data_IF_087795132552
#
_entry.id   IF_087795132552
#
_cell.length_a   1.000
_cell.length_b   1.000
_cell.length_c   1.000
_cell.angle_alpha   90.00
_cell.angle_beta   90.00
_cell.angle_gamma   90.00
#
_symmetry.space_group_name_H-M   'P 1'
#
loop_
_entity.id
_entity.type
_entity.pdbx_description
1 polymer ?
#
# COMPACT_ATOMS: atom_id res chain seq x y z
N UNK A 1 0.26 11.84 -16.04
CA UNK A 1 0.02 12.27 -14.84
C UNK A 1 0.13 13.35 -13.94
N UNK A 2 -0.96 14.34 -13.00
CA UNK A 2 -0.90 15.79 -12.75
C UNK A 2 0.02 16.05 -11.25
N UNK A 3 -0.53 14.81 -10.47
CA UNK A 3 -0.04 14.92 -9.49
C UNK A 3 1.59 15.05 -8.93
N UNK A 4 2.28 15.72 -9.13
CA UNK A 4 4.11 15.15 -9.16
C UNK A 4 4.63 14.71 -7.86
N UNK A 5 4.16 15.47 -6.59
CA UNK A 5 4.42 15.24 -5.26
C UNK A 5 4.00 13.73 -4.98
N UNK A 6 2.29 13.23 -5.62
CA UNK A 6 2.01 12.10 -4.73
C UNK A 6 2.89 10.81 -5.54
N UNK A 7 3.26 11.15 -6.79
CA UNK A 7 4.48 10.27 -7.74
C UNK A 7 5.65 10.09 -6.98
N UNK A 8 6.06 11.36 -6.75
CA UNK A 8 7.62 10.98 -5.72
C UNK A 8 7.13 10.84 -4.35
N UNK A 9 6.32 10.72 -4.10
CA UNK A 9 6.06 9.92 -2.51
C UNK A 9 5.97 8.45 -2.56
N UNK A 10 5.20 7.94 -3.96
CA UNK A 10 5.16 6.72 -4.07
C UNK A 10 6.03 5.69 -4.42
N UNK A 11 7.04 6.62 -5.70
CA UNK A 11 8.29 6.10 -6.26
C UNK A 11 9.14 6.12 -4.64
N UNK A 12 9.82 7.01 -4.15
CA UNK A 12 10.78 7.07 -3.07
C UNK A 12 10.29 5.55 -1.97
N UNK A 13 8.89 5.63 -1.57
CA UNK A 13 8.25 4.39 -0.38
C UNK A 13 8.46 3.02 -1.39
N UNK A 14 8.35 3.03 -2.49
CA UNK A 14 8.99 1.93 -3.19
C UNK A 14 10.23 1.30 -3.61
N UNK A 15 10.54 1.81 -3.29
CA UNK A 15 12.78 1.93 -3.25
C UNK A 15 12.63 1.57 -2.16
N UNK A 16 12.61 2.80 -1.05
CA UNK A 16 12.44 2.26 0.66
C UNK A 16 11.87 0.31 1.10
N UNK A 17 10.79 0.14 0.66
CA UNK A 17 10.26 -0.93 0.54
C UNK A 17 10.86 -2.30 0.08
N UNK A 18 11.57 -1.81 -0.91
CA UNK A 18 12.16 -2.54 -1.56
C UNK A 18 13.81 -2.95 -1.07
N UNK A 19 14.18 -2.08 -0.75
CA UNK A 19 15.56 -1.99 -0.30
C UNK A 19 15.34 -2.91 1.15
N UNK A 20 14.55 -2.00 2.13
CA UNK A 20 14.35 -2.82 3.82
C UNK A 20 14.12 -4.24 3.23
N UNK A 21 13.13 -4.99 2.53
CA UNK A 21 12.74 -6.20 2.14
C UNK A 21 14.03 -6.93 1.41
N UNK A 22 14.75 -6.40 1.02
CA UNK A 22 16.77 -6.95 0.85
C UNK A 22 17.29 -6.70 1.83
N UNK A 23 17.05 -5.74 2.49
CA UNK A 23 17.88 -6.00 4.06
C UNK A 23 17.87 -7.09 4.89
N UNK A 24 16.66 -7.53 4.41
CA UNK A 24 15.67 -8.27 6.07
C UNK A 24 15.48 -10.29 5.29
N UNK A 25 15.62 -10.02 4.04
CA UNK A 25 15.38 -11.62 2.95
C UNK A 25 16.76 -11.78 2.63
N UNK A 26 17.11 -13.26 3.28
CA UNK A 26 18.36 -13.95 2.76
C UNK A 26 19.69 -13.16 3.21
N UNK A 27 20.95 -14.20 2.92
CA UNK A 27 21.94 -13.98 3.80
C UNK A 27 23.05 -12.61 2.97
N UNK A 28 22.71 -11.88 2.09
CA UNK A 28 23.38 -11.25 1.44
C UNK A 28 23.44 -10.20 2.10
N UNK A 29 22.92 -9.60 2.91
CA UNK A 29 22.31 -8.36 3.57
C UNK A 29 23.21 -8.56 5.32
N UNK A 30 23.43 -9.89 5.71
CA UNK A 30 24.38 -10.06 6.44
C UNK A 30 25.66 -9.84 6.21
N UNK A 31 26.25 -10.23 4.99
CA UNK A 31 27.84 -10.24 4.74
C UNK A 31 27.69 -8.54 4.75
N UNK A 32 26.84 -7.88 4.27
CA UNK A 32 26.96 -6.34 3.97
C UNK A 32 27.10 -5.28 5.06
N UNK A 33 26.46 -5.93 6.31
CA UNK A 33 26.32 -5.19 7.52
C UNK A 33 28.07 -5.74 8.34
N UNK A 34 28.61 -6.80 7.43
CA UNK A 34 30.13 -6.09 8.34
C UNK A 34 30.44 -4.72 7.74
N UNK A 35 30.52 -4.67 6.69
CA UNK A 35 31.35 -3.60 6.05
C UNK A 35 30.31 -2.31 6.24
N UNK A 36 29.06 -2.50 6.11
CA UNK A 36 27.94 -1.39 5.77
C UNK A 36 27.23 -1.40 7.29
N UNK A 37 27.13 -1.46 9.04
CA UNK A 37 26.27 -1.81 9.44
C UNK A 37 25.07 -0.95 9.46
N UNK A 38 25.48 0.74 9.79
CA UNK A 38 24.29 1.60 10.41
C UNK A 38 23.16 1.47 8.89
N UNK A 39 23.54 1.31 7.78
CA UNK A 39 22.96 1.42 6.91
C UNK A 39 21.81 0.24 6.38
N UNK A 40 22.60 -1.30 6.66
CA UNK A 40 21.65 -2.20 6.89
C UNK A 40 20.37 -2.12 7.46
N UNK A 41 20.90 -2.08 9.03
CA UNK A 41 19.77 -1.86 10.32
C UNK A 41 19.60 -0.47 9.96
N UNK A 42 19.39 0.26 9.63
CA UNK A 42 18.75 1.41 9.20
C UNK A 42 17.47 0.65 7.92
N UNK A 43 17.99 0.42 6.97
CA UNK A 43 16.97 -0.28 5.97
C UNK A 43 16.46 -1.40 7.04
N UNK A 44 16.98 -2.78 7.61
CA UNK A 44 16.37 -3.44 7.69
C UNK A 44 14.94 -3.13 9.17
N UNK A 45 15.45 -2.14 9.88
CA UNK A 45 14.55 -1.37 10.87
C UNK A 45 13.30 -0.45 10.74
N UNK A 46 14.29 1.02 10.85
CA UNK A 46 13.38 2.18 9.84
C UNK A 46 12.84 1.88 8.21
N UNK A 47 13.18 1.64 7.51
CA UNK A 47 12.80 1.69 6.19
C UNK A 47 11.09 1.11 5.93
N UNK A 48 11.14 0.29 6.63
CA UNK A 48 9.42 -0.45 6.44
C UNK A 48 8.73 0.26 7.06
N UNK A 49 9.10 1.77 7.70
CA UNK A 49 7.75 2.88 8.45
C UNK A 49 7.27 3.10 6.78
N UNK A 50 7.94 3.08 5.28
CA UNK A 50 7.43 3.70 4.45
C UNK A 50 6.08 3.18 3.97
N UNK A 51 5.61 2.10 4.48
CA UNK A 51 4.19 1.70 3.83
C UNK A 51 3.15 2.64 4.41
N UNK A 52 3.50 3.29 5.38
CA UNK A 52 2.81 4.41 6.08
C UNK A 52 2.35 5.61 4.57
N UNK A 53 3.34 5.73 3.69
CA UNK A 53 2.76 6.51 3.03
C UNK A 53 2.22 6.46 1.94
N UNK A 54 1.79 4.77 1.35
CA UNK A 54 0.83 4.41 0.65
C UNK A 54 -0.61 4.26 1.53
N UNK A 55 -0.44 4.03 2.99
CA UNK A 55 -1.46 4.43 3.76
C UNK A 55 -2.21 5.51 3.51
N UNK A 56 -1.56 6.49 3.29
CA UNK A 56 -1.97 7.75 3.62
C UNK A 56 -2.31 8.19 2.43
N UNK A 57 -1.62 8.07 1.19
CA UNK A 57 -1.97 8.12 -0.50
C UNK A 57 -2.85 7.29 -0.52
N UNK A 58 -2.97 6.52 -0.42
CA UNK A 58 -4.28 5.15 -0.47
C UNK A 58 -5.44 6.42 0.19
N UNK A 59 -5.75 6.45 1.41
CA UNK A 59 -6.75 7.26 1.37
C UNK A 59 -7.32 8.38 1.09
N UNK A 60 -6.04 9.67 0.60
CA UNK A 60 -5.57 10.61 0.00
C UNK A 60 -6.85 10.80 -1.68
N UNK A 61 -6.23 9.12 -2.17
CA UNK A 61 -6.83 9.05 -3.32
C UNK A 61 -8.46 8.63 -3.27
N UNK A 62 -8.67 8.25 -2.31
CA UNK A 62 -9.85 7.54 -2.02
C UNK A 62 -10.73 8.18 -1.53
N UNK A 63 -10.28 9.46 -0.89
CA UNK A 63 -11.42 10.70 -0.89
C UNK A 63 -11.46 11.38 -2.20
N UNK A 64 -10.61 11.34 -3.03
CA UNK A 64 -10.74 12.06 -4.19
C UNK A 64 -11.78 11.44 -4.82
N UNK A 65 -11.77 9.67 -5.65
CA UNK A 65 -12.38 9.20 -6.15
C UNK A 65 -13.95 8.80 -5.60
N UNK A 66 -13.65 8.62 -4.22
CA UNK A 66 -15.09 8.53 -3.82
C UNK A 66 -16.03 9.23 -3.05
N UNK A 67 -15.80 10.52 -2.42
CA UNK A 67 -15.95 11.28 -1.66
C UNK A 67 -15.11 12.42 -1.85
N UNK A 68 -14.91 13.11 -2.84
CA UNK A 68 -14.22 14.48 -3.60
C UNK A 68 -14.77 15.38 -2.07
N UNK A 69 -15.94 15.34 -2.31
CA UNK A 69 -17.07 17.06 -0.90
C UNK A 69 -16.75 16.14 -0.07
N UNK A 70 -16.43 15.24 0.55
CA UNK A 70 -16.69 14.63 1.81
C UNK A 70 -18.53 14.55 2.08
N UNK A 71 -18.96 14.46 1.40
CA UNK A 71 -20.13 14.27 1.51
C UNK A 71 -20.95 12.73 1.63
N UNK A 72 -22.02 12.38 1.93
CA UNK A 72 -22.86 11.27 1.94
C UNK A 72 -23.29 10.87 0.68
N UNK A 73 -22.61 9.96 -0.49
CA UNK A 73 -22.87 9.86 -1.72
C UNK A 73 -23.31 7.70 -1.88
N UNK A 74 -24.78 8.18 -2.30
CA UNK A 74 -25.40 6.75 -2.62
C UNK A 74 -24.05 5.90 -3.50
N UNK A 75 -23.41 5.14 -2.70
CA UNK A 75 -22.77 3.94 -3.61
C UNK A 75 -23.44 2.75 -3.95
N UNK A 76 -23.16 2.10 -4.96
CA UNK A 76 -23.35 0.66 -4.49
C UNK A 76 -22.24 0.09 -4.00
N UNK A 77 -22.52 -0.41 -3.14
CA UNK A 77 -21.68 -1.22 -1.97
C UNK A 77 -20.73 -2.18 -2.81
N UNK A 78 -21.57 -3.84 -2.94
CA UNK A 78 -20.98 -4.23 -3.54
C UNK A 78 -19.98 -4.25 -4.95
N UNK A 79 -20.56 -3.63 -5.39
CA UNK A 79 -20.12 -2.75 -7.12
C UNK A 79 -19.18 -2.33 -6.87
N UNK A 80 -18.83 -1.33 -5.79
CA UNK A 80 -17.88 -0.63 -5.61
C UNK A 80 -16.60 -1.45 -5.21
N UNK A 81 -17.17 -2.17 -4.06
CA UNK A 81 -15.72 -3.62 -3.32
C UNK A 81 -15.54 -4.41 -4.78
N UNK A 82 -16.01 -4.93 -5.51
CA UNK A 82 -15.73 -5.96 -6.92
C UNK A 82 -15.36 -5.45 -7.78
N UNK A 83 -15.40 -3.57 -7.94
CA UNK A 83 -14.30 -3.20 -9.07
C UNK A 83 -12.89 -2.79 -8.35
N UNK A 84 -12.67 -2.47 -6.86
CA UNK A 84 -11.57 -2.49 -6.55
C UNK A 84 -11.04 -4.05 -6.31
N UNK A 85 -11.76 -4.99 -6.23
CA UNK A 85 -11.08 -6.60 -5.61
C UNK A 85 -10.71 -6.68 -7.47
N UNK A 86 -11.53 -6.90 -8.51
CA UNK A 86 -11.01 -6.79 -9.90
C UNK A 86 -9.87 -6.35 -10.73
N UNK A 87 -9.41 -4.98 -9.59
CA UNK A 87 -8.26 -4.01 -10.07
C UNK A 87 -7.02 -4.71 -9.60
N UNK A 88 -7.43 -5.17 -8.44
CA UNK A 88 -6.20 -5.86 -7.62
C UNK A 88 -5.87 -7.00 -7.46
N UNK A 89 -6.46 -8.11 -7.71
CA UNK A 89 -6.74 -9.42 -7.14
C UNK A 89 -6.08 -10.64 -8.48
N UNK A 90 -5.89 -9.83 -9.65
CA UNK A 90 -5.73 -10.62 -10.62
C UNK A 90 -4.25 -10.75 -10.98
N UNK A 91 -3.87 -9.36 -10.95
CA UNK A 91 -1.97 -9.20 -10.79
C UNK A 91 -1.53 -9.75 -9.34
N UNK A 92 -1.95 -9.76 -8.31
CA UNK A 92 -1.97 -10.16 -6.99
C UNK A 92 -1.70 -11.67 -7.39
N UNK A 93 -2.63 -12.17 -8.02
CA UNK A 93 -2.56 -14.12 -7.69
C UNK A 93 -1.38 -14.30 -8.42
N UNK A 94 -1.60 -13.80 -9.53
CA UNK A 94 -0.49 -14.01 -10.78
C UNK A 94 0.68 -13.89 -9.75
N UNK A 95 1.08 -12.71 -8.94
CA UNK A 95 2.56 -12.67 -8.66
C UNK A 95 2.59 -13.43 -6.89
N UNK A 96 1.62 -14.00 -6.37
CA UNK A 96 1.78 -14.76 -5.41
C UNK A 96 1.43 -16.21 -5.86
N UNK A 97 1.47 -16.39 -7.36
CA UNK A 97 1.81 -17.85 -7.63
C UNK A 97 3.40 -18.11 -8.23
N UNK A 98 3.84 -16.82 -8.61
CA UNK A 98 5.22 -16.64 -8.81
C UNK A 98 6.25 -17.06 -7.42
N UNK A 99 5.64 -16.22 -6.84
CA UNK A 99 6.18 -16.37 -5.13
C UNK A 99 6.39 -17.46 -4.95
N UNK A 100 5.40 -18.44 -4.79
CA UNK A 100 5.16 -19.64 -4.30
C UNK A 100 6.33 -20.86 -5.19
N UNK A 101 6.02 -20.59 -6.45
CA UNK A 101 7.32 -21.26 -7.50
C UNK A 101 8.73 -20.75 -7.17
N UNK A 102 8.78 -19.75 -7.04
CA UNK A 102 9.93 -18.94 -6.59
C UNK A 102 10.76 -19.53 -5.45
N UNK A 103 9.84 -19.45 -4.55
CA UNK A 103 10.05 -20.28 -2.78
C UNK A 103 10.78 -21.39 -3.17
N UNK A 104 9.89 -22.53 -4.09
CA UNK A 104 10.33 -23.56 -3.85
C UNK A 104 11.83 -23.69 -5.33
N UNK A 105 11.82 -23.32 -6.02
CA UNK A 105 12.95 -22.79 -6.37
C UNK A 105 14.52 -22.40 -5.50
N UNK A 106 14.18 -21.44 -5.15
CA UNK A 106 15.14 -20.96 -3.95
C UNK A 106 15.73 -21.87 -3.01
N UNK A 107 14.79 -22.95 -2.46
CA UNK A 107 14.78 -23.55 -1.43
C UNK A 107 15.74 -24.68 -2.43
N UNK A 108 16.27 -25.20 -3.42
CA UNK A 108 17.30 -25.68 -3.93
C UNK A 108 18.57 -25.40 -3.85
N UNK A 109 18.55 -23.97 -3.48
CA UNK A 109 19.86 -23.29 -3.57
C UNK A 109 20.94 -22.83 -2.19
N UNK A 110 19.33 -22.35 -0.91
CA UNK A 110 19.80 -21.48 -0.05
C UNK A 110 18.40 -22.41 0.99
N UNK A 111 19.02 -22.33 2.68
CA UNK A 111 18.15 -22.44 3.45
C UNK A 111 18.39 -21.30 4.30
N UNK A 112 17.37 -20.95 4.46
CA UNK A 112 16.79 -19.91 4.76
C UNK A 112 15.43 -19.19 5.55
N UNK A 113 15.16 -18.76 6.79
CA UNK A 113 13.74 -18.30 7.32
C UNK A 113 13.16 -16.90 6.32
N UNK A 114 13.32 -16.79 4.98
CA UNK A 114 12.95 -16.14 3.84
C UNK A 114 12.16 -17.05 3.25
N UNK A 115 12.33 -18.40 3.25
CA UNK A 115 11.94 -19.57 2.14
C UNK A 115 10.47 -19.65 3.17
N UNK A 116 9.47 -19.59 2.13
CA UNK A 116 8.02 -19.95 2.49
C UNK A 116 8.23 -21.49 2.39
N UNK A 117 7.31 -22.45 3.17
CA UNK A 117 7.10 -23.35 3.07
C UNK A 117 5.91 -23.36 1.62
N UNK A 118 6.21 -24.68 1.68
CA UNK A 118 4.88 -25.45 0.21
C UNK A 118 3.61 -24.63 0.33
N UNK A 119 3.51 -23.76 -0.76
CA UNK A 119 1.90 -23.23 -0.64
C UNK A 119 0.37 -23.76 -0.53
N UNK A 120 -0.45 -24.41 0.30
CA UNK A 120 -1.21 -25.30 0.57
C UNK A 120 -2.39 -24.33 -0.62
N UNK A 121 -3.40 -25.06 -1.18
CA UNK A 121 -4.69 -25.06 -1.76
C UNK A 121 -5.29 -24.06 -0.85
N UNK A 122 -5.41 -24.18 0.03
CA UNK A 122 -6.36 -23.05 1.26
C UNK A 122 -5.70 -21.60 1.70
N UNK A 123 -4.28 -21.91 1.63
CA UNK A 123 -3.57 -20.75 1.75
C UNK A 123 -3.31 -20.21 0.60
N UNK A 124 -3.45 -20.40 -0.94
CA UNK A 124 -3.78 -19.66 -2.14
C UNK A 124 -4.89 -19.38 -2.11
N UNK A 125 -6.16 -20.31 -1.63
CA UNK A 125 -7.32 -19.82 -2.00
C UNK A 125 -7.27 -18.09 -0.95
N UNK A 126 -7.29 -18.19 0.47
CA UNK A 126 -6.76 -16.90 0.93
C UNK A 126 -6.08 -15.57 0.71
N UNK A 127 -5.56 -16.16 0.25
CA UNK A 127 -4.63 -15.33 -0.48
C UNK A 127 -5.51 -14.39 -1.98
N UNK A 128 -5.75 -15.67 -2.81
CA UNK A 128 -6.93 -14.88 -3.56
C UNK A 128 -8.22 -14.25 -2.99
N UNK A 129 -8.70 -14.46 -2.26
CA UNK A 129 -9.60 -13.61 -1.55
C UNK A 129 -9.31 -12.35 -0.55
N UNK A 130 -8.24 -12.41 -0.38
CA UNK A 130 -7.45 -10.78 -0.14
C UNK A 130 -7.58 -11.21 1.27
N UNK A 131 -7.81 -12.57 2.44
CA UNK A 131 -7.93 -13.06 3.66
C UNK A 131 -6.56 -13.45 4.32
N UNK A 132 -5.76 -13.44 3.51
CA UNK A 132 -5.04 -14.52 4.33
C UNK A 132 -4.11 -14.35 5.87
N UNK A 133 -3.99 -13.20 5.79
CA UNK A 133 -3.46 -12.41 7.10
C UNK A 133 -4.65 -12.62 8.34
N UNK A 134 -5.79 -12.58 7.92
CA UNK A 134 -7.36 -12.36 8.90
C UNK A 134 -7.37 -14.44 9.21
N UNK A 135 -7.10 -15.17 8.32
CA UNK A 135 -7.33 -16.47 8.93
C UNK A 135 -6.20 -17.27 9.18
N UNK A 136 -5.01 -16.21 9.48
CA UNK A 136 -3.90 -16.90 9.92
C UNK A 136 -2.71 -17.47 8.96
N UNK A 137 -2.76 -17.08 7.72
CA UNK A 137 -2.07 -17.87 6.64
C UNK A 137 -1.00 -16.67 6.51
N UNK A 138 0.26 -17.58 6.89
CA UNK A 138 2.24 -16.64 6.46
C UNK A 138 1.50 -16.39 5.12
N UNK A 139 2.11 -15.22 4.54
CA UNK A 139 2.22 -14.06 3.64
C UNK A 139 2.93 -14.52 2.24
N UNK A 140 2.89 -15.14 1.43
CA UNK A 140 3.37 -16.20 0.43
C UNK A 140 5.00 -14.91 -0.65
N UNK A 141 4.10 -13.50 0.07
CA UNK A 141 4.84 -12.74 -0.57
C UNK A 141 5.05 -11.20 0.25
N UNK A 142 6.25 -10.87 0.72
CA UNK A 142 6.45 -9.35 1.19
C UNK A 142 5.35 -8.04 0.89
N UNK A 143 4.83 -8.52 0.11
CA UNK A 143 3.10 -7.47 -0.84
C UNK A 143 2.32 -7.58 -0.18
N UNK A 144 1.77 -9.22 0.47
CA UNK A 144 0.80 -9.17 0.29
C UNK A 144 -0.48 -8.65 1.27
N UNK A 145 -0.05 -8.63 2.66
CA UNK A 145 -0.13 -8.24 3.92
C UNK A 145 -0.43 -6.64 3.39
N UNK A 146 0.18 -6.19 2.78
CA UNK A 146 -0.55 -4.51 2.42
C UNK A 146 -1.56 -4.41 1.48
N UNK A 147 -1.71 -5.42 0.50
CA UNK A 147 -2.99 -5.72 -0.34
C UNK A 147 -3.98 -5.76 -0.17
N UNK A 148 -3.97 -6.97 1.04
CA UNK A 148 -5.10 -7.50 2.48
C UNK A 148 -5.90 -6.39 3.01
N UNK A 149 -4.57 -5.01 3.10
CA UNK A 149 -4.97 -4.19 4.02
C UNK A 149 -5.88 -3.00 3.49
N UNK A 150 -5.22 -3.14 2.24
CA UNK A 150 -5.44 -1.58 1.60
C UNK A 150 -7.03 -1.73 1.07
N UNK A 151 -7.53 -3.18 0.20
CA UNK A 151 -9.09 -4.02 0.17
C UNK A 151 -9.35 -3.94 1.46
N UNK A 152 -8.81 -4.05 2.27
CA UNK A 152 -10.22 -3.78 4.00
C UNK A 152 -10.14 -2.63 4.49
N UNK A 153 -9.37 -1.16 4.10
CA UNK A 153 -9.96 0.21 4.23
C UNK A 153 -10.41 0.79 2.77
N UNK A 154 -10.49 0.35 2.01
CA UNK A 154 -10.89 1.15 0.78
C UNK A 154 -12.90 0.39 0.79
N UNK A 155 -12.83 -0.76 1.42
CA UNK A 155 -14.33 -1.34 2.03
C UNK A 155 -14.88 -0.84 2.90
N UNK A 156 -13.77 -0.29 4.03
CA UNK A 156 -14.26 0.16 4.99
C UNK A 156 -15.00 1.69 4.80
N UNK A 157 -14.31 2.50 3.71
CA UNK A 157 -14.45 3.70 3.24
C UNK A 157 -16.35 3.78 2.60
N UNK A 158 -16.08 2.65 1.86
CA UNK A 158 -16.94 2.15 0.65
C UNK A 158 -18.39 2.40 2.02
N UNK A 159 -18.12 1.01 3.27
CA UNK A 159 -18.91 1.19 4.36
C UNK A 159 -19.82 2.24 4.95
N UNK A 160 -18.41 3.19 5.00
CA UNK A 160 -19.03 4.65 5.88
C UNK A 160 -19.75 5.72 4.94
N UNK A 161 -19.54 5.57 3.05
CA UNK A 161 -20.26 6.49 2.38
C UNK A 161 -21.58 5.44 2.36
N UNK A 162 -21.77 4.40 2.33
CA UNK A 162 -23.13 3.90 2.22
C UNK A 162 -23.66 4.39 3.40
N UNK A 163 -23.26 3.81 5.03
CA UNK A 163 -23.75 3.62 5.87
C UNK A 163 -24.43 5.16 6.64
N UNK A 164 -23.38 6.32 6.03
CA UNK A 164 -23.96 7.91 6.02
C UNK A 164 -25.02 8.12 5.22
N UNK A 165 -24.84 7.92 3.98
CA UNK A 165 -25.76 7.78 2.64
C UNK A 165 -27.18 7.67 3.37
N UNK A 166 -27.84 6.65 4.30
CA UNK A 166 -28.80 5.71 5.21
C UNK A 166 -29.30 6.22 5.51
N UNK A 167 -27.91 7.17 6.61
CA UNK A 167 -28.57 7.60 7.51
C UNK A 167 -28.96 8.95 7.28
N UNK A 168 -28.42 9.66 6.21
CA UNK A 168 -29.03 10.96 5.83
C UNK A 168 -30.49 11.20 5.00
N UNK A 169 -30.62 10.33 4.13
CA UNK A 169 -31.93 10.05 3.86
C UNK A 169 -31.68 11.08 2.60
N UNK A 170 -33.16 12.05 2.70
CA UNK A 170 -32.92 13.10 1.33
C UNK A 170 -32.26 14.05 1.71
N UNK A 171 -31.66 14.30 2.79
CA UNK A 171 -31.18 15.26 3.56
C UNK A 171 -29.49 15.16 3.72
N UNK A 172 -28.62 16.24 2.87
CA UNK A 172 -27.52 15.68 2.38
C UNK A 172 -26.89 16.15 3.76
N UNK A 173 -26.44 15.50 4.78
CA UNK A 173 -25.63 15.89 6.06
C UNK A 173 -24.32 15.71 5.33
N UNK A 174 -24.10 17.25 5.40
CA UNK A 174 -22.16 16.99 4.97
C UNK A 174 -21.21 16.84 6.13
N UNK A 175 -21.85 16.78 7.43
CA UNK A 175 -20.48 16.40 8.33
C UNK A 175 -20.63 14.79 8.98
N UNK A 176 -21.82 13.94 8.33
CA UNK A 176 -21.51 12.93 8.63
C UNK A 176 -20.60 11.74 8.58
N UNK A 177 -20.43 11.54 7.28
CA UNK A 177 -18.91 11.30 6.53
C UNK A 177 -17.50 11.56 7.03
N UNK A 178 -17.34 12.59 7.38
CA UNK A 178 -16.07 13.39 8.17
C UNK A 178 -16.43 12.89 9.66
N UNK A 179 -17.41 13.04 10.22
CA UNK A 179 -17.64 12.63 11.79
C UNK A 179 -17.26 11.18 11.74
N UNK A 180 -17.56 10.18 10.82
CA UNK A 180 -17.81 8.62 11.31
C UNK A 180 -16.11 8.16 10.99
N UNK A 181 -15.74 9.32 10.01
CA UNK A 181 -13.93 9.03 9.82
C UNK A 181 -13.17 9.88 10.80
N UNK A 182 -13.26 10.09 11.61
CA UNK A 182 -12.79 11.16 12.77
C UNK A 182 -13.00 9.85 14.09
N UNK A 183 -14.20 9.49 14.35
CA UNK A 183 -14.68 8.39 15.17
C UNK A 183 -13.81 7.11 14.83
N UNK A 184 -13.96 6.64 13.78
CA UNK A 184 -12.98 5.43 13.15
C UNK A 184 -11.54 5.68 13.53
N UNK A 185 -10.96 6.82 12.48
CA UNK A 185 -9.28 7.58 12.83
C UNK A 185 -9.15 7.60 14.35
N UNK A 186 -9.81 7.83 15.32
CA UNK A 186 -9.65 8.11 16.86
C UNK A 186 -9.85 6.75 17.32
N UNK A 187 -10.98 5.71 17.11
CA UNK A 187 -10.71 4.43 17.78
C UNK A 187 -9.51 3.98 17.20
N UNK A 188 -8.92 4.12 15.73
CA UNK A 188 -7.82 3.39 15.20
C UNK A 188 -6.55 3.77 15.92
N UNK A 189 -6.40 4.84 16.23
CA UNK A 189 -5.28 5.62 16.59
C UNK A 189 -5.21 5.14 18.24
N UNK A 190 -6.01 4.97 19.05
CA UNK A 190 -6.44 5.16 20.60
C UNK A 190 -6.56 3.59 20.76
N UNK A 191 -7.03 2.79 20.47
CA UNK A 191 -7.48 1.45 20.99
C UNK A 191 -6.70 0.70 19.79
N UNK A 192 -7.03 0.62 18.66
CA UNK A 192 -6.48 -0.51 17.91
C UNK A 192 -4.76 -0.52 17.76
N UNK A 193 -4.56 0.64 16.87
CA UNK A 193 -3.08 0.38 16.71
C UNK A 193 -2.15 0.51 17.97
N UNK A 194 -2.89 0.28 18.98
CA UNK A 194 -1.94 -0.05 20.22
C UNK A 194 -1.46 -1.63 20.46
N UNK A 195 -2.46 -2.46 19.71
CA UNK A 195 -2.46 -4.20 19.69
C UNK A 195 -1.93 -4.71 18.69
N UNK A 196 -0.79 -5.05 18.38
CA UNK A 196 -0.37 -5.69 17.50
C UNK A 196 -0.57 -6.97 16.62
N UNK A 197 -1.58 -7.67 17.20
CA UNK A 197 -2.35 -8.79 17.21
C UNK A 197 -3.32 -8.56 16.27
N UNK A 198 -3.97 -7.14 16.04
CA UNK A 198 -4.82 -6.42 15.31
C UNK A 198 -4.34 -6.42 13.86
N UNK A 199 -2.77 -6.10 13.68
CA UNK A 199 -2.16 -5.33 12.70
C UNK A 199 -2.85 -6.75 11.49
N UNK A 200 -3.22 -7.62 11.34
CA UNK A 200 -3.91 -7.98 10.06
C UNK A 200 -5.07 -7.06 9.69
N UNK A 201 -5.54 -6.42 10.15
CA UNK A 201 -6.82 -5.88 10.43
C UNK A 201 -6.87 -4.24 9.85
N UNK A 202 -7.76 -4.37 9.47
CA UNK A 202 -8.09 -2.61 8.41
C UNK A 202 -8.16 -1.48 9.45
N UNK A 203 -9.05 -1.75 10.92
CA UNK A 203 -9.30 -0.91 11.53
C UNK A 203 -7.74 -0.50 12.30
N UNK A 204 -6.80 -1.18 12.42
CA UNK A 204 -5.64 -1.11 13.14
C UNK A 204 -4.84 0.22 12.07
N UNK A 205 -5.18 0.04 10.82
CA UNK A 205 -4.70 1.45 9.99
C UNK A 205 -5.29 2.30 9.47
N UNK A 206 -6.45 2.63 9.90
CA UNK A 206 -7.44 3.30 9.53
C UNK A 206 -7.36 4.75 9.94
N UNK A 207 -6.31 4.64 10.96
CA UNK A 207 -6.04 6.35 11.55
C UNK A 207 -4.84 6.86 10.41
N UNK A 208 -4.08 6.33 10.04
CA UNK A 208 -3.46 6.65 9.05
C UNK A 208 -3.79 6.85 7.71
N UNK A 209 -5.00 5.78 7.10
CA UNK A 209 -5.61 6.29 5.71
C UNK A 209 -6.44 6.97 6.25
N UNK A 210 -7.16 7.54 7.49
CA UNK A 210 -7.94 8.54 7.60
C UNK A 210 -7.52 10.05 7.70
N UNK A 211 -6.36 10.06 7.83
CA UNK A 211 -5.38 11.33 8.17
C UNK A 211 -4.81 11.62 6.54
N UNK A 212 -5.03 10.18 5.62
CA UNK A 212 -4.99 10.81 4.05
C UNK A 212 -6.61 11.07 3.59
N UNK A 213 -7.37 10.89 3.86
CA UNK A 213 -9.02 11.32 3.74
C UNK A 213 -9.13 12.44 4.06
N UNK A 214 -8.35 12.97 5.23
CA UNK A 214 -8.58 14.29 5.65
C UNK A 214 -7.56 15.93 4.81
N UNK A 215 -6.22 15.01 4.92
CA UNK A 215 -5.54 15.39 3.75
C UNK A 215 -6.05 16.10 2.11
N UNK A 216 -7.31 15.28 1.68
CA UNK A 216 -7.80 15.44 0.43
C UNK A 216 -9.15 16.78 0.61
N UNK A 217 -9.59 16.67 1.71
CA UNK A 217 -10.62 18.02 1.96
C UNK A 217 -10.40 18.73 2.54
N UNK A 218 -8.58 18.68 3.63
CA UNK A 218 -8.31 20.05 4.16
C UNK A 218 -7.85 20.92 3.11
N UNK A 219 -6.90 19.92 1.66
CA UNK A 219 -6.17 20.67 1.13
C UNK A 219 -7.07 21.85 -0.09
N UNK A 220 -8.36 21.48 0.06
CA UNK A 220 -9.22 22.11 -0.99
C UNK A 220 -9.51 23.31 -0.56
N UNK A 221 -8.72 24.54 -1.32
CA UNK A 221 -9.00 25.94 -1.13
C UNK A 221 -10.56 26.48 -1.09
N UNK A 222 -11.60 26.04 -1.37
CA UNK A 222 -13.01 26.46 -1.66
C UNK A 222 -13.78 25.49 -0.75
N UNK A 223 -13.06 25.13 0.65
CA UNK A 223 -13.57 24.54 1.94
C UNK A 223 -13.15 25.10 3.35
N UNK A 224 -12.71 26.33 3.26
CA UNK A 224 -12.17 27.32 4.13
C UNK A 224 -13.52 27.54 5.33
N UNK A 225 -14.30 27.18 5.11
CA UNK A 225 -15.56 27.60 6.21
C UNK A 225 -15.62 27.26 7.89
N UNK A 226 -16.22 27.79 8.50
CA UNK A 226 -15.29 27.45 10.27
C UNK A 226 -15.83 25.60 9.97
N UNK A 227 -16.71 25.39 9.84
CA UNK A 227 -17.39 23.53 9.81
C UNK A 227 -16.07 22.69 9.15
N UNK A 228 -15.75 23.17 8.24
CA UNK A 228 -14.53 21.70 7.31
C UNK A 228 -13.47 22.05 8.25
N UNK A 229 -13.01 23.19 8.85
CA UNK A 229 -12.12 23.38 9.56
C UNK A 229 -11.79 22.76 11.14
N UNK A 230 -13.22 22.73 11.43
CA UNK A 230 -13.42 21.83 12.94
C UNK A 230 -13.04 20.50 12.34
N UNK A 231 -13.82 20.08 11.01
CA UNK A 231 -13.71 18.93 11.28
C UNK A 231 -12.54 17.84 10.84
N UNK A 232 -11.54 18.73 10.28
CA UNK A 232 -10.15 18.13 9.60
C UNK A 232 -9.86 18.32 11.36
N UNK A 233 -9.59 19.20 12.02
CA UNK A 233 -9.32 19.19 13.87
C UNK A 233 -9.92 17.83 14.15
N UNK A 234 -10.50 17.56 14.03
CA UNK A 234 -10.70 16.49 14.71
C UNK A 234 -10.64 15.15 14.16
N UNK A 235 -10.46 14.78 12.43
CA UNK A 235 -9.08 13.77 12.39
C UNK A 235 -7.62 14.21 12.92
N UNK A 236 -7.17 15.19 12.36
CA UNK A 236 -5.62 15.51 12.95
C UNK A 236 -5.84 15.35 14.33
N UNK A 237 -6.42 15.95 15.21
CA UNK A 237 -6.08 16.15 17.03
C UNK A 237 -6.62 14.49 17.05
N UNK A 238 -6.74 13.53 17.41
CA UNK A 238 -6.84 12.36 17.55
C UNK A 238 -4.84 11.86 17.85
N UNK A 239 -4.84 11.95 16.29
CA UNK A 239 -3.43 11.52 16.08
C UNK A 239 -2.09 12.07 16.82
N UNK A 240 -2.53 13.55 16.88
CA UNK A 240 -1.57 14.32 17.40
C UNK A 240 -1.24 13.79 19.07
N UNK A 241 -2.61 13.84 19.51
CA UNK A 241 -3.01 13.54 20.89
C UNK A 241 -2.39 12.30 21.36
N UNK A 242 -2.32 10.97 20.39
CA UNK A 242 -1.90 9.79 20.28
C UNK A 242 -0.38 9.95 20.30
N UNK A 243 0.09 10.30 19.43
CA UNK A 243 1.63 10.74 19.37
C UNK A 243 2.44 11.60 20.84
N UNK A 244 1.58 12.67 21.36
CA UNK A 244 2.16 12.79 22.49
C UNK A 244 1.77 12.25 23.92
N UNK A 245 1.18 11.19 23.92
CA UNK A 245 0.82 10.62 24.56
C UNK A 245 1.51 9.04 24.72
N UNK A 246 1.68 8.33 23.43
CA UNK A 246 2.77 7.56 23.16
C UNK A 246 2.53 7.42 21.50
N UNK A 247 4.28 8.03 21.88
CA UNK A 247 4.65 8.25 20.81
C UNK A 247 5.20 6.83 19.52
N UNK A 248 4.12 6.86 17.84
CA UNK A 248 4.42 5.93 17.71
C UNK A 248 4.89 6.23 16.10
N UNK A 249 6.07 5.64 15.65
CA UNK A 249 6.97 6.17 14.31
C UNK A 249 6.44 5.87 12.86
N UNK A 250 5.69 5.09 13.25
CA UNK A 250 4.40 4.56 12.15
C UNK A 250 3.34 5.67 11.81
N UNK A 251 2.76 6.61 12.91
CA UNK A 251 1.56 7.77 13.14
C UNK A 251 2.46 8.48 12.76
N UNK A 252 3.53 8.90 13.50
CA UNK A 252 4.61 10.49 13.31
C UNK A 252 4.65 10.16 11.71
N UNK A 253 5.41 9.49 10.49
CA UNK A 253 5.47 9.62 9.50
C UNK A 253 4.09 9.52 9.06
N UNK A 254 3.22 8.45 8.85
CA UNK A 254 1.60 9.03 8.48
C UNK A 254 0.99 10.32 8.92
N UNK A 255 1.45 10.80 9.80
CA UNK A 255 1.15 12.78 10.19
C UNK A 255 2.25 13.12 9.07
N UNK A 256 3.13 12.98 8.78
CA UNK A 256 4.08 14.06 7.95
C UNK A 256 3.45 13.86 6.79
N UNK A 257 3.42 12.68 6.45
CA UNK A 257 2.40 12.70 4.98
C UNK A 257 1.91 13.13 5.01
N UNK A 258 0.71 13.19 5.55
CA UNK A 258 -0.85 13.88 5.34
C UNK A 258 -0.52 15.80 5.27
N UNK A 259 0.14 16.14 6.39
CA UNK A 259 0.84 17.69 6.33
C UNK A 259 1.04 18.07 4.83
N UNK A 260 1.97 17.38 4.34
CA UNK A 260 2.95 17.79 2.96
C UNK A 260 1.78 17.70 2.26
N UNK A 261 0.57 16.29 1.95
CA UNK A 261 -0.43 16.15 1.14
C UNK A 261 -1.54 17.15 1.01
N UNK A 262 -1.46 17.78 2.55
CA UNK A 262 -2.73 19.02 2.71
C UNK A 262 -2.10 20.35 1.82
N UNK A 263 -0.69 20.53 1.86
CA UNK A 263 0.41 21.80 1.50
C UNK A 263 0.61 21.71 -0.05
N UNK A 264 0.77 20.62 -0.47
CA UNK A 264 1.03 20.52 -1.94
C UNK A 264 0.58 18.70 -2.54
N UNK A 265 -0.43 18.16 -2.04
CA UNK A 265 -0.94 16.89 -2.23
C UNK A 265 -1.71 17.27 -3.81
N UNK A 266 -2.74 18.66 -3.93
CA UNK A 266 -3.35 19.05 -4.91
C UNK A 266 -2.65 19.67 -6.12
N UNK A 267 -1.59 19.92 -5.93
CA UNK A 267 -0.15 20.76 -7.03
C UNK A 267 0.21 19.90 -8.37
N UNK A 268 -0.39 20.85 -9.41
CA UNK A 268 -0.19 20.43 -10.30
C UNK A 268 1.21 20.47 -10.59
N UNK A 269 2.18 19.61 -11.05
CA UNK A 269 3.56 19.80 -11.21
C UNK A 269 3.63 19.68 -12.68
N UNK A 270 2.99 20.15 -13.84
CA UNK A 270 3.29 20.11 -15.00
C UNK A 270 4.56 20.11 -15.42
N UNK A 271 5.02 19.14 -16.13
CA UNK A 271 6.35 18.88 -16.62
C UNK A 271 7.21 19.71 -17.04
N UNK A 272 8.58 19.06 -17.01
CA UNK A 272 9.66 19.66 -18.32
C UNK A 272 10.68 18.85 -17.69
N UNK A 273 11.21 17.55 -18.05
CA UNK A 273 12.57 17.08 -17.15
C UNK A 273 12.70 15.33 -16.89
N UNK A 274 13.96 14.56 -17.10
CA UNK A 274 14.20 13.88 -17.40
C UNK A 274 13.96 13.06 -16.15
N UNK A 275 14.36 13.81 -14.93
CA UNK A 275 14.08 13.06 -13.59
C UNK A 275 12.59 12.89 -13.48
N UNK A 276 11.82 14.05 -13.56
CA UNK A 276 9.64 13.36 -13.07
C UNK A 276 9.64 13.06 -14.31
N UNK A 277 10.25 12.02 -15.27
CA UNK A 277 10.09 10.81 -16.48
C UNK A 277 10.09 9.66 -15.74
N UNK A 278 11.31 10.05 -15.26
CA UNK A 278 11.72 8.80 -14.21
C UNK A 278 10.74 8.56 -13.05
N UNK A 279 10.56 9.56 -12.27
CA UNK A 279 9.47 9.36 -11.04
C UNK A 279 7.97 8.85 -11.59
N UNK A 280 7.44 9.44 -12.82
CA UNK A 280 6.71 8.81 -13.19
C UNK A 280 6.66 7.58 -13.62
N UNK A 281 7.24 7.31 -14.40
CA UNK A 281 7.76 5.45 -14.44
C UNK A 281 7.65 4.77 -13.17
N UNK A 282 8.45 4.96 -12.66
CA UNK A 282 8.79 4.39 -11.23
C UNK A 282 7.52 4.51 -10.23
N UNK A 283 6.74 5.48 -10.04
CA UNK A 283 5.31 5.56 -9.82
C UNK A 283 4.29 4.94 -10.14
N UNK A 284 4.25 4.68 -11.31
CA UNK A 284 3.34 4.02 -12.18
C UNK A 284 3.70 2.75 -11.93
N UNK A 285 5.02 1.96 -12.20
CA UNK A 285 5.00 0.54 -12.10
C UNK A 285 5.13 -0.08 -10.46
N UNK A 286 5.24 1.13 -9.66
CA UNK A 286 5.42 0.91 -7.86
C UNK A 286 4.37 -0.27 -7.24
N UNK A 287 3.11 -0.25 -7.80
CA UNK A 287 2.26 -1.74 -7.39
C UNK A 287 2.76 -3.14 -7.89
N UNK A 288 3.38 -3.01 -9.07
CA UNK A 288 3.64 -4.21 -9.91
C UNK A 288 4.96 -5.00 -9.56
N UNK A 289 6.04 -3.62 -9.06
CA UNK A 289 7.41 -3.61 -8.37
C UNK A 289 6.90 -4.76 -6.60
N UNK A 290 6.01 -3.57 -6.30
CA UNK A 290 5.63 -4.16 -4.67
C UNK A 290 5.26 -5.60 -4.73
N UNK A 291 4.50 -5.89 -5.92
CA UNK A 291 4.10 -7.49 -6.05
C UNK A 291 4.98 -8.70 -6.31
N UNK A 292 6.09 -8.00 -7.22
CA UNK A 292 7.10 -9.22 -7.55
C UNK A 292 8.54 -9.11 -7.33
N UNK A 293 8.76 -7.67 -6.52
CA UNK A 293 10.45 -7.71 -5.88
C UNK A 293 10.71 -8.97 -4.72
N UNK A 294 9.63 -9.46 -4.04
CA UNK A 294 10.17 -10.54 -3.27
C UNK A 294 10.63 -11.79 -3.81
N UNK A 295 9.75 -12.59 -4.72
CA UNK A 295 10.59 -13.68 -5.82
C UNK A 295 11.69 -13.21 -6.10
N UNK A 296 11.68 -12.11 -6.94
CA UNK A 296 13.27 -11.53 -7.44
C UNK A 296 14.17 -11.71 -6.54
N UNK A 297 13.60 -10.93 -5.29
CA UNK A 297 15.01 -10.24 -3.84
C UNK A 297 15.39 -12.40 -3.67
N UNK A 298 14.45 -12.84 -3.92
CA UNK A 298 14.41 -14.54 -3.13
C UNK A 298 15.60 -15.48 -3.89
N UNK A 299 15.42 -15.28 -5.09
CA UNK A 299 16.03 -15.79 -6.28
C UNK A 299 17.82 -15.25 -6.32
N UNK A 300 17.48 -14.20 -6.55
CA UNK A 300 18.97 -13.66 -6.72
C UNK A 300 19.43 -13.62 -4.67
N UNK A 301 18.78 -14.00 -4.06
CA UNK A 301 19.72 -14.18 -2.69
C UNK A 301 20.28 -15.79 -2.99
N UNK A 302 19.58 -16.58 -3.64
CA UNK A 302 19.69 -17.86 -3.60
C UNK A 302 20.65 -18.21 -4.36
N UNK A 303 20.66 -17.28 -5.44
CA UNK A 303 21.69 -17.67 -6.44
C UNK A 303 23.25 -17.04 -6.07
N UNK A 304 23.43 -15.98 -5.24
CA UNK A 304 24.82 -15.32 -4.67
C UNK A 304 24.90 -15.94 -3.20
N UNK A 305 23.91 -16.98 -3.10
CA UNK A 305 24.72 -17.69 -1.73
C UNK A 305 24.83 -19.18 -2.40
N UNK A 306 25.11 -19.57 -3.24
CA UNK A 306 24.92 -20.75 -3.85
C UNK A 306 26.49 -20.59 -4.98
N UNK A 307 26.47 -19.71 -5.60
CA UNK A 307 27.52 -19.40 -6.43
C UNK A 307 28.53 -18.42 -5.78
N UNK A 308 28.48 -17.34 -5.49
CA UNK A 308 29.45 -16.01 -5.31
C UNK A 308 29.61 -16.59 -3.43
N UNK A 309 31.18 -16.10 -4.10
CA UNK A 309 31.57 -15.89 -2.30
C UNK A 309 31.06 -15.32 -1.49
N UNK A 310 30.97 -15.59 0.01
CA UNK A 310 30.71 -15.06 0.93
C UNK A 310 31.43 -13.67 1.35
N UNK A 311 32.22 -13.07 0.48
CA UNK A 311 32.83 -11.60 0.24
C UNK A 311 31.37 -10.40 0.04
N UNK A 312 31.98 -9.86 1.59
CA UNK A 312 30.74 -8.40 1.85
C UNK A 312 30.60 -7.24 0.60
N UNK A 313 31.83 -7.40 -0.41
CA UNK A 313 31.63 -6.42 -1.49
C UNK A 313 30.63 -6.91 -3.09
N UNK A 314 30.62 -8.62 -3.37
CA UNK A 314 30.40 -9.41 -3.94
C UNK A 314 29.06 -9.35 -3.71
N UNK A 315 28.89 -9.28 -2.36
CA UNK A 315 27.18 -9.90 -1.62
C UNK A 315 26.69 -8.36 -1.77
N UNK A 316 26.78 -7.35 -1.57
CA UNK A 316 26.63 -5.79 -2.00
C UNK A 316 26.51 -5.40 -3.15
N UNK A 317 27.55 -5.97 -4.27
CA UNK A 317 26.97 -6.29 -5.99
C UNK A 317 25.38 -7.13 -5.93
N UNK A 318 25.43 -7.87 -5.76
CA UNK A 318 24.41 -9.18 -5.40
C UNK A 318 22.88 -8.38 -4.86
N UNK A 319 23.12 -7.58 -3.90
CA UNK A 319 21.75 -6.86 -2.93
C UNK A 319 21.59 -5.30 -4.31
N UNK A 320 22.33 -4.92 -5.14
CA UNK A 320 22.14 -4.31 -6.04
C UNK A 320 21.66 -4.69 -7.41
N UNK A 321 22.41 -6.22 -7.56
CA UNK A 321 21.52 -6.70 -8.47
C UNK A 321 20.08 -7.34 -8.19
N UNK A 322 19.92 -7.43 -6.97
CA UNK A 322 18.26 -7.82 -6.64
C UNK A 322 17.67 -6.82 -6.85
N UNK A 323 17.91 -5.68 -6.51
CA UNK A 323 17.26 -4.30 -6.58
C UNK A 323 17.08 -3.68 -7.94
N UNK A 324 17.51 -3.55 -8.76
CA UNK A 324 18.08 -3.28 -10.27
C UNK A 324 17.09 -4.53 -10.92
N UNK A 325 16.96 -6.04 -10.84
CA UNK A 325 16.71 -7.30 -11.43
C UNK A 325 14.53 -6.72 -10.88
N UNK A 326 14.44 -6.43 -9.76
CA UNK A 326 13.51 -6.17 -9.19
C UNK A 326 12.21 -5.02 -9.57
N UNK A 327 13.08 -3.62 -10.05
CA UNK A 327 12.54 -2.68 -11.17
C UNK A 327 12.29 -3.10 -12.35
N UNK A 328 13.34 -4.07 -13.16
CA UNK A 328 12.96 -4.66 -13.70
C UNK A 328 11.82 -5.37 -14.20
N UNK A 329 12.08 -6.61 -13.73
CA UNK A 329 10.79 -7.89 -13.77
C UNK A 329 9.21 -6.70 -13.28
N UNK A 330 9.65 -5.80 -12.10
CA UNK A 330 8.26 -4.91 -12.02
C UNK A 330 7.74 -4.21 -13.43
N UNK A 331 8.40 -3.57 -14.23
CA UNK A 331 8.27 -3.05 -15.46
C UNK A 331 7.54 -4.13 -16.45
N UNK A 332 8.19 -4.96 -16.09
CA UNK A 332 8.17 -6.15 -17.23
C UNK A 332 6.36 -6.71 -16.78
N UNK A 333 6.15 -7.14 -15.36
CA UNK A 333 4.93 -7.42 -14.88
C UNK A 333 4.18 -6.52 -15.53
N UNK A 334 4.44 -5.11 -15.05
CA UNK A 334 3.12 -4.04 -15.00
C UNK A 334 2.86 -3.87 -16.52
N UNK A 335 3.80 -4.20 -17.90
CA UNK A 335 3.76 -4.15 -18.88
C UNK A 335 2.51 -5.40 -20.03
N UNK A 336 3.16 -6.54 -18.86
CA UNK A 336 2.74 -7.53 -19.80
C UNK A 336 1.69 -8.58 -18.64
N UNK A 337 1.24 -8.55 -17.59
CA UNK A 337 0.17 -9.01 -16.24
C UNK A 337 -0.79 -7.84 -16.36
N UNK A 338 0.22 -6.74 -14.99
CA UNK A 338 -1.24 -6.18 -14.91
C UNK A 338 -2.14 -5.32 -15.73
N UNK A 339 -1.16 -4.65 -16.86
CA UNK A 339 -2.21 -3.72 -17.71
C UNK A 339 -3.05 -4.84 -18.52
N UNK A 340 -2.95 -5.72 -19.17
CA UNK A 340 -3.52 -6.33 -19.90
C UNK A 340 -4.50 -6.65 -19.17
N UNK A 341 -4.21 -7.82 -18.19
CA UNK A 341 -5.50 -8.28 -17.17
C UNK A 341 -6.39 -7.22 -16.23
N UNK A 342 -6.02 -5.62 -16.45
CA UNK A 342 -6.84 -4.66 -16.21
C UNK A 342 -7.55 -4.71 -17.02
N UNK A 343 -7.66 -4.57 -18.32
CA UNK A 343 -8.12 -4.10 -19.54
C UNK A 343 -8.92 -5.45 -19.52
N UNK A 344 -9.34 -6.20 -19.88
CA UNK A 344 -10.10 -7.54 -19.50
C UNK A 344 -11.29 -7.92 -18.86
N UNK A 345 -10.85 -6.92 -17.55
CA UNK A 345 -11.69 -7.18 -16.58
C UNK A 345 -12.49 -5.62 -16.79
N UNK A 346 -12.14 -4.37 -17.40
CA UNK A 346 -12.91 -3.98 -17.88
C UNK A 346 -14.03 -3.46 -18.96
N UNK A 347 -13.43 -4.72 -19.92
CA UNK A 347 -14.19 -4.39 -21.01
C UNK A 347 -15.61 -5.65 -20.02
N UNK A 348 -14.94 -6.75 -19.72
CA UNK A 348 -16.13 -7.39 -19.31
C UNK A 348 -17.18 -6.99 -18.54
N UNK A 349 -17.10 -6.00 -17.39
CA UNK A 349 -17.47 -5.03 -16.45
C UNK A 349 -18.81 -4.01 -17.55
N UNK A 350 -17.99 -3.68 -18.56
CA UNK A 350 -18.91 -2.58 -19.70
C UNK A 350 -20.00 -3.80 -20.34
N UNK A 351 -19.61 -4.65 -20.52
CA UNK A 351 -20.84 -5.34 -21.78
C UNK A 351 -21.97 -6.32 -20.97
N UNK A 352 -21.41 -6.56 -19.34
CA UNK A 352 -22.18 -6.69 -18.36
C UNK A 352 -23.52 -5.28 -18.11
N UNK A 353 -23.08 -4.33 -18.51
CA UNK A 353 -23.76 -2.99 -17.54
C UNK A 353 -24.47 -2.85 -18.65
N UNK A 354 -24.25 -2.96 -20.04
CA UNK A 354 -25.09 -2.73 -21.13
C UNK A 354 -26.15 -3.90 -21.44
N UNK A 355 -25.83 -5.00 -21.30
CA UNK A 355 -26.79 -5.87 -20.76
C UNK A 355 -28.15 -6.07 -19.66
N UNK A 356 -27.58 -5.01 -18.32
CA UNK A 356 -28.27 -5.24 -17.73
C UNK A 356 -29.69 -4.11 -18.22
N UNK A 357 -29.07 -3.12 -18.98
CA UNK A 357 -29.83 -1.83 -19.46
C UNK A 357 -30.65 -1.65 -20.78
N UNK A 358 -30.51 -3.27 -21.40
CA UNK A 358 -31.91 -3.72 -22.46
C UNK A 358 -32.48 -4.73 -21.66
#
# INVERSE_FOLDING_TARGET
>A
MKYGVINLLKAVAAQLIVLHHLAFYGPMADHVRLILPDLIDWLAGSARLAVQVFLVVGGFLAAKSLAPSAQPVMVEPLGAIWRRYAKLAPPFIAATLIAAIASVLASQWMDHDSISAPATVGQLAAHAALAHGVLGYPSLSAGAWYVAIDFQLYAMMVAILWLAARISGPVRRAWLVPSMVAVLGGFSVMYFNLNSDLDNWGPYFFGSYGLGLAAWWAGDPRRKTRGAVMVQAAIFLPALVALAVNFRSRLALAMMVACALVICGRAEIEKGGRIWSVINALARTSYSVFLIHFPVCLLVNAAFTRFVPADPVLQGLGMLTAWGASLAAGAAFHRWVEVPLGRLLQSSSRTSSAAQRA
#
